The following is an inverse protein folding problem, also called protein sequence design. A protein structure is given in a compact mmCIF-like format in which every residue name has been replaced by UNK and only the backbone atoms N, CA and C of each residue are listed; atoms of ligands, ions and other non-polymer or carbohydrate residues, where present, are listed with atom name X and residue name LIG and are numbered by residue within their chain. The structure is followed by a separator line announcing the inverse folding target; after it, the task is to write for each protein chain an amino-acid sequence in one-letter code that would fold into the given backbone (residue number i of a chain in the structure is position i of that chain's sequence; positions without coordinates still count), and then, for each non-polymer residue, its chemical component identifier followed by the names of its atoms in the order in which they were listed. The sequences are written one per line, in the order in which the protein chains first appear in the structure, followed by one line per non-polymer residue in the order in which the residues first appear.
data_IF_119617474268
#
_entry.id   IF_119617474268
#
_cell.length_a   1.000
_cell.length_b   1.000
_cell.length_c   1.000
_cell.angle_alpha   90.00
_cell.angle_beta   90.00
_cell.angle_gamma   90.00
#
_symmetry.space_group_name_H-M   'P 1'
#
loop_
_entity.id
_entity.type
_entity.pdbx_description
1 polymer ?
#
# COMPACT_ATOMS: atom_id res chain seq x y z
N UNK A 1 -40.81 3.67 -28.20
CA UNK A 1 -40.40 3.87 -26.88
C UNK A 1 -39.38 2.94 -26.77
N UNK A 2 -37.70 3.45 -26.94
CA UNK A 2 -36.86 3.21 -26.15
C UNK A 2 -35.57 3.95 -26.32
N UNK A 3 -35.27 4.53 -25.75
CA UNK A 3 -34.33 5.13 -26.18
C UNK A 3 -32.95 4.62 -25.63
N UNK A 4 -32.29 3.99 -26.36
CA UNK A 4 -30.92 3.46 -26.27
C UNK A 4 -29.86 4.47 -25.85
N UNK A 5 -29.84 5.10 -24.80
CA UNK A 5 -28.81 6.05 -24.09
C UNK A 5 -27.45 5.04 -24.25
N UNK A 6 -26.55 5.58 -25.62
CA UNK A 6 -25.44 5.46 -25.73
C UNK A 6 -24.48 5.59 -24.70
N UNK A 7 -24.40 4.92 -23.45
CA UNK A 7 -23.02 5.21 -22.62
C UNK A 7 -21.50 5.29 -23.66
N UNK A 8 -21.17 6.31 -23.69
CA UNK A 8 -20.14 6.86 -24.13
C UNK A 8 -19.04 6.11 -23.16
N UNK A 9 -18.36 5.55 -24.13
CA UNK A 9 -16.80 4.74 -23.32
C UNK A 9 -15.94 6.11 -22.91
N UNK A 10 -16.21 7.26 -22.82
CA UNK A 10 -15.57 8.17 -22.16
C UNK A 10 -15.02 8.34 -20.95
N UNK A 11 -16.22 7.91 -19.85
CA UNK A 11 -16.05 7.76 -18.70
C UNK A 11 -15.13 6.90 -18.09
N UNK A 12 -14.75 5.71 -18.92
CA UNK A 12 -14.39 4.43 -18.72
C UNK A 12 -12.65 4.36 -18.71
N UNK A 13 -12.65 5.50 -19.84
CA UNK A 13 -11.25 5.96 -19.86
C UNK A 13 -10.26 6.85 -18.50
N UNK A 14 -11.13 7.18 -17.91
CA UNK A 14 -10.29 8.13 -16.59
C UNK A 14 -9.96 7.41 -15.64
N UNK A 15 -9.95 6.10 -15.64
CA UNK A 15 -8.60 5.18 -14.88
C UNK A 15 -8.02 4.25 -15.36
N UNK A 16 -7.51 5.08 -16.72
CA UNK A 16 -6.63 4.03 -17.33
C UNK A 16 -5.27 5.36 -17.60
N UNK A 17 -5.13 5.95 -17.58
CA UNK A 17 -4.01 6.99 -17.88
C UNK A 17 -4.01 8.18 -16.95
N UNK A 18 -2.74 7.55 -16.11
CA UNK A 18 -1.70 8.21 -15.59
C UNK A 18 -0.19 7.41 -15.44
N UNK A 19 0.41 6.62 -16.27
CA UNK A 19 1.32 6.18 -16.16
C UNK A 19 2.29 6.77 -17.09
N UNK A 20 2.61 7.76 -17.60
CA UNK A 20 2.80 8.61 -18.62
C UNK A 20 4.58 8.42 -18.02
N UNK A 21 5.17 7.99 -17.01
CA UNK A 21 6.31 7.46 -17.02
C UNK A 21 6.63 6.32 -16.11
N UNK A 22 7.55 5.38 -16.50
CA UNK A 22 7.66 3.91 -16.23
C UNK A 22 8.10 3.37 -14.73
N UNK A 23 7.48 2.55 -13.94
CA UNK A 23 7.95 2.71 -12.53
C UNK A 23 7.62 2.37 -11.53
N UNK A 24 6.34 2.98 -11.61
CA UNK A 24 5.39 2.58 -10.37
C UNK A 24 3.93 1.74 -10.24
N UNK A 25 3.88 0.78 -9.58
CA UNK A 25 2.64 0.03 -9.53
C UNK A 25 1.47 0.36 -9.29
N UNK A 26 1.45 1.72 -8.66
CA UNK A 26 0.44 2.29 -8.01
C UNK A 26 0.38 4.23 -8.38
N UNK A 27 -0.74 4.05 -9.32
CA UNK A 27 -0.43 5.73 -9.13
C UNK A 27 -0.91 6.49 -7.79
N UNK A 28 -0.19 7.80 -7.99
CA UNK A 28 -0.41 9.06 -6.29
C UNK A 28 -2.21 9.11 -6.13
N UNK A 29 -2.69 8.76 -7.40
CA UNK A 29 -4.24 8.67 -7.16
C UNK A 29 -4.86 7.58 -6.45
N UNK A 30 -4.75 6.60 -6.63
CA UNK A 30 -4.67 5.42 -5.91
C UNK A 30 -4.28 5.27 -4.21
N UNK A 31 -3.26 5.91 -4.20
CA UNK A 31 -3.12 6.33 -2.65
C UNK A 31 -3.75 7.24 -2.01
N UNK A 32 -4.46 8.18 -2.54
CA UNK A 32 -5.07 9.27 -2.05
C UNK A 32 -6.21 8.68 -1.95
N UNK A 33 -7.10 7.87 -2.89
CA UNK A 33 -8.75 7.07 -2.64
C UNK A 33 -8.41 6.46 -1.52
N UNK A 34 -7.27 5.82 -1.68
CA UNK A 34 -7.27 4.46 -0.57
C UNK A 34 -7.02 5.33 0.83
N UNK A 35 -7.08 6.48 1.19
CA UNK A 35 -6.97 7.19 2.42
C UNK A 35 -5.56 6.61 2.86
N UNK A 36 -4.57 6.31 2.33
CA UNK A 36 -3.08 5.64 3.18
C UNK A 36 -2.24 7.24 3.30
N UNK A 37 -3.23 8.43 3.05
CA UNK A 37 -1.84 9.40 4.06
C UNK A 37 -2.29 9.78 5.21
N UNK A 38 -3.69 9.41 6.03
CA UNK A 38 -4.01 9.52 7.20
C UNK A 38 -3.24 8.52 7.69
N UNK A 39 -2.21 9.97 8.82
CA UNK A 39 -1.61 8.85 10.20
C UNK A 39 -1.79 9.23 11.15
N UNK A 40 -1.13 9.00 12.31
CA UNK A 40 -2.16 8.75 13.53
C UNK A 40 -2.57 10.39 13.80
N UNK A 41 -2.58 10.53 15.37
CA UNK A 41 -3.13 11.84 16.35
C UNK A 41 -2.08 12.24 16.27
N UNK A 42 -1.57 13.52 16.38
CA UNK A 42 -0.53 15.16 16.17
C UNK A 42 0.45 14.15 18.28
N UNK A 43 -0.62 14.12 18.87
CA UNK A 43 -0.69 13.66 20.43
C UNK A 43 0.25 12.18 20.37
N UNK A 44 0.13 11.45 19.97
CA UNK A 44 0.32 10.04 20.02
C UNK A 44 1.55 9.91 18.24
N UNK A 45 2.64 9.79 18.68
CA UNK A 45 3.34 9.98 17.45
C UNK A 45 5.00 9.64 17.58
N UNK A 46 6.17 8.99 16.68
CA UNK A 46 7.02 8.91 17.11
C UNK A 46 7.86 10.36 16.74
N UNK A 47 8.70 10.62 17.17
CA UNK A 47 9.60 11.56 16.35
C UNK A 47 9.84 11.46 15.14
N UNK A 48 10.63 10.47 15.19
CA UNK A 48 11.52 9.96 14.22
C UNK A 48 10.63 10.28 12.71
N UNK A 49 9.88 9.82 13.12
CA UNK A 49 8.58 9.93 11.63
C UNK A 49 8.56 11.37 10.30
N UNK A 50 9.40 12.52 11.50
CA UNK A 50 8.73 14.01 10.95
C UNK A 50 9.79 14.06 9.69
N UNK A 51 10.40 13.61 9.32
CA UNK A 51 11.16 13.69 7.48
C UNK A 51 9.72 12.83 6.55
N UNK A 52 8.72 12.30 6.84
CA UNK A 52 7.81 12.01 6.38
C UNK A 52 6.66 12.16 6.63
N UNK A 53 6.26 12.94 7.39
CA UNK A 53 5.20 13.74 7.71
C UNK A 53 4.87 15.06 6.63
N UNK A 54 4.12 15.23 5.64
CA UNK A 54 3.98 16.45 4.86
C UNK A 54 3.63 17.65 6.12
N UNK A 55 2.87 17.08 6.65
CA UNK A 55 2.12 18.45 7.70
C UNK A 55 0.63 17.64 8.44
N UNK A 56 -0.02 18.64 9.69
CA UNK A 56 -1.06 18.13 10.78
C UNK A 56 -2.48 18.53 9.94
N UNK A 57 -3.30 18.29 9.59
CA UNK A 57 -4.90 18.81 9.67
C UNK A 57 -5.56 17.97 10.63
N UNK A 58 -6.52 18.88 11.52
CA UNK A 58 -7.37 18.39 12.47
C UNK A 58 -6.98 17.66 13.47
N UNK A 59 -5.82 17.60 14.02
CA UNK A 59 -5.17 17.11 14.98
C UNK A 59 -4.53 15.54 14.46
N UNK A 60 -4.97 15.46 12.58
CA UNK A 60 -3.84 13.97 12.65
C UNK A 60 -2.88 14.34 11.53
N UNK A 61 -1.97 13.92 11.65
CA UNK A 61 -0.53 13.67 10.82
C UNK A 61 -1.46 13.48 9.13
N UNK A 62 -0.74 14.17 8.28
CA UNK A 62 -0.70 13.59 7.01
C UNK A 62 0.56 13.29 6.48
N UNK A 63 0.47 11.64 6.01
CA UNK A 63 2.02 11.47 5.77
C UNK A 63 2.04 12.17 3.89
N UNK A 64 3.37 12.03 3.72
CA UNK A 64 3.70 12.78 2.46
C UNK A 64 3.75 11.62 1.15
N UNK A 65 2.94 11.42 0.51
CA UNK A 65 2.83 10.44 -0.68
C UNK A 65 4.11 10.30 -1.65
N UNK A 66 3.88 11.59 -2.34
CA UNK A 66 5.52 11.68 -3.23
C UNK A 66 6.44 10.90 -2.65
N UNK A 67 6.94 10.91 -1.19
CA UNK A 67 7.70 10.12 -0.46
C UNK A 67 7.75 8.86 -0.86
N UNK A 68 6.06 8.77 -0.31
CA UNK A 68 5.55 6.83 -0.83
C UNK A 68 5.82 6.28 -1.54
N UNK A 69 5.39 7.20 -2.67
CA UNK A 69 5.70 6.45 -3.89
C UNK A 69 6.93 6.17 -4.11
N UNK A 70 7.85 6.75 -3.74
CA UNK A 70 9.38 6.98 -4.02
C UNK A 70 10.38 5.63 -3.44
N UNK A 71 9.91 5.14 -2.37
CA UNK A 71 9.83 4.45 -1.12
C UNK A 71 9.13 2.95 -1.39
N UNK A 72 8.17 3.24 -1.77
CA UNK A 72 7.11 1.73 -2.13
C UNK A 72 7.63 0.86 -3.91
N UNK A 73 8.30 1.59 -4.34
CA UNK A 73 9.28 1.54 -5.55
C UNK A 73 10.40 0.32 -5.43
N UNK A 74 11.09 1.65 -4.34
CA UNK A 74 11.83 0.53 -3.82
C UNK A 74 11.91 -0.85 -3.05
N UNK A 75 10.79 -0.45 -2.68
CA UNK A 75 10.37 -1.88 -1.74
C UNK A 75 10.06 -2.90 -2.57
N UNK A 76 9.45 -2.67 -3.78
CA UNK A 76 8.81 -3.50 -4.50
C UNK A 76 9.66 -4.13 -5.61
N UNK A 77 11.22 -3.17 -5.90
CA UNK A 77 11.92 -4.19 -6.50
C UNK A 77 12.84 -4.95 -5.31
N UNK A 78 12.76 -4.33 -4.51
CA UNK A 78 14.31 -5.44 -3.58
C UNK A 78 13.09 -6.82 -3.24
N UNK A 79 11.35 -6.67 -2.99
CA UNK A 79 10.95 -8.05 -3.14
C UNK A 79 11.09 -8.62 -3.95
N UNK A 80 10.57 -8.11 -4.98
CA UNK A 80 11.13 -8.71 -6.31
C UNK A 80 12.10 -9.65 -7.22
N UNK A 81 13.44 -8.59 -6.77
CA UNK A 81 14.66 -9.23 -6.84
C UNK A 81 14.87 -10.87 -5.75
N UNK A 82 14.20 -10.42 -4.66
CA UNK A 82 14.88 -11.48 -3.74
C UNK A 82 14.06 -12.68 -3.54
N UNK A 83 12.65 -12.80 -4.54
CA UNK A 83 11.89 -13.82 -4.79
C UNK A 83 12.72 -14.28 -6.52
N UNK A 84 12.91 -13.90 -6.82
CA UNK A 84 13.21 -13.52 -8.23
C UNK A 84 14.68 -14.76 -8.05
N UNK A 85 15.29 -14.78 -6.93
CA UNK A 85 17.06 -15.08 -6.63
C UNK A 85 16.19 -16.77 -5.63
N UNK A 86 15.02 -16.91 -5.80
CA UNK A 86 14.50 -18.22 -5.06
C UNK A 86 14.72 -17.96 -3.37
N UNK A 87 14.27 -16.96 -2.83
CA UNK A 87 14.38 -16.83 -1.65
C UNK A 87 13.06 -16.48 -1.11
N UNK A 88 12.33 -16.58 -0.27
CA UNK A 88 11.47 -16.71 0.33
C UNK A 88 10.87 -15.54 1.53
N UNK A 89 9.63 -14.75 1.27
CA UNK A 89 9.15 -13.92 1.78
C UNK A 89 7.98 -14.60 3.16
N UNK A 90 7.89 -13.64 4.42
CA UNK A 90 7.22 -13.96 5.39
C UNK A 90 6.41 -12.64 5.63
N UNK A 91 4.77 -12.64 5.44
CA UNK A 91 3.90 -11.84 5.52
C UNK A 91 3.37 -11.83 7.02
N UNK A 92 3.69 -10.31 7.66
CA UNK A 92 3.43 -10.36 8.83
C UNK A 92 2.39 -9.38 9.02
N UNK A 93 1.25 -9.95 9.92
CA UNK A 93 -0.28 -8.71 10.07
C UNK A 93 -1.13 -9.54 11.10
N UNK A 94 -0.31 -9.22 12.50
CA UNK A 94 -0.94 -9.78 13.33
C UNK A 94 -2.76 -8.68 13.92
N UNK A 95 -2.75 -7.94 13.44
CA UNK A 95 -3.94 -6.97 13.56
C UNK A 95 -4.99 -7.45 13.34
N UNK A 96 -6.37 -7.58 14.09
CA UNK A 96 -7.42 -8.32 13.29
C UNK A 96 -7.60 -7.73 12.11
N UNK A 97 -7.72 -6.47 11.47
CA UNK A 97 -8.23 -5.83 10.55
C UNK A 97 -7.28 -6.24 9.13
N UNK A 98 -6.03 -6.91 9.47
CA UNK A 98 -5.25 -7.36 8.67
C UNK A 98 -4.53 -8.88 8.49
N UNK A 99 -5.46 -9.20 9.25
CA UNK A 99 -5.09 -11.02 9.23
C UNK A 99 -6.13 -11.79 8.20
N UNK A 100 -6.95 -11.49 7.52
CA UNK A 100 -7.71 -12.01 6.53
C UNK A 100 -6.63 -11.44 5.11
N UNK A 101 -6.65 -10.42 5.04
CA UNK A 101 -5.95 -9.90 3.82
C UNK A 101 -4.86 -10.38 3.63
N UNK A 102 -3.81 -10.68 4.59
CA UNK A 102 -2.76 -11.31 4.92
C UNK A 102 -1.97 -12.51 4.19
N UNK A 103 -3.38 -13.45 5.13
CA UNK A 103 -3.40 -14.88 4.75
C UNK A 103 -3.93 -14.76 3.07
N UNK A 104 -4.26 -14.40 2.79
CA UNK A 104 -4.85 -14.49 1.52
C UNK A 104 -4.06 -14.24 -0.12
N UNK A 105 -3.43 -12.77 0.55
CA UNK A 105 -2.81 -12.78 -0.39
C UNK A 105 -1.06 -13.64 -0.20
N UNK A 106 -0.60 -13.60 0.96
CA UNK A 106 0.35 -14.62 0.94
C UNK A 106 0.10 -16.04 0.63
N UNK A 107 -1.12 -16.99 0.15
CA UNK A 107 -1.70 -17.66 0.12
C UNK A 107 -1.40 -17.55 -1.83
N UNK A 108 -2.16 -16.82 -2.23
CA UNK A 108 -2.08 -16.53 -3.21
C UNK A 108 -0.74 -15.90 -4.12
N UNK A 109 0.45 -15.54 -3.03
CA UNK A 109 1.54 -15.81 -3.91
C UNK A 109 2.19 -17.33 -3.67
N UNK A 110 2.04 -17.70 -3.00
CA UNK A 110 2.97 -18.89 -2.38
C UNK A 110 3.72 -18.95 -1.51
N UNK A 111 3.52 -17.72 -0.71
CA UNK A 111 4.80 -17.36 0.33
C UNK A 111 4.05 -17.62 2.16
N UNK A 112 5.06 -17.33 3.06
CA UNK A 112 5.13 -17.84 4.30
C UNK A 112 4.07 -16.64 4.67
N UNK A 113 2.88 -16.95 5.68
CA UNK A 113 2.70 -15.88 6.54
C UNK A 113 2.64 -15.76 8.27
N UNK A 114 2.37 -15.00 8.76
CA UNK A 114 1.95 -15.30 9.97
C UNK A 114 1.04 -14.17 10.67
N UNK A 115 -0.06 -14.46 11.15
CA UNK A 115 -1.80 -13.73 11.25
C UNK A 115 -1.84 -13.48 12.66
N UNK A 116 -1.34 -14.29 13.60
CA UNK A 116 -1.23 -15.16 15.28
C UNK A 116 -0.72 -14.05 15.38
N UNK A 117 -0.88 -14.28 16.76
CA UNK A 117 0.20 -13.52 18.35
C UNK A 117 1.47 -14.36 17.49
N UNK A 118 2.60 -13.31 17.47
CA UNK A 118 3.97 -13.38 17.26
C UNK A 118 4.82 -13.64 18.45
N UNK A 119 5.48 -15.23 18.52
CA UNK A 119 6.44 -16.01 19.85
C UNK A 119 7.94 -15.13 19.40
N UNK A 120 8.25 -14.90 20.82
CA UNK A 120 9.67 -14.59 21.16
C UNK A 120 10.36 -15.67 20.80
N UNK A 121 11.28 -15.51 20.13
CA UNK A 121 12.32 -16.59 19.34
C UNK A 121 11.93 -17.09 18.16
N UNK A 122 11.03 -16.68 17.24
CA UNK A 122 10.81 -17.71 15.69
C UNK A 122 11.55 -17.38 15.09
N UNK A 123 12.54 -16.14 14.65
CA UNK A 123 13.60 -16.21 13.90
C UNK A 123 15.45 -15.79 14.77
N UNK A 124 15.38 -16.14 15.56
CA UNK A 124 16.21 -15.81 16.47
C UNK A 124 17.14 -16.84 17.24
#
# INVERSE_FOLDING_TARGET
MTETITESPELAALGTADVASGDLPIGLRALIDAGVHFGHQTKRWNPQMRSYIYGARNGIHIIDLDQTAQLFKRAFHFVSDAVARGGHVLFVGTKRQAADVIHEEAVRAGQFFITGRWLGGTLT
#
